data_IF_118351262848
#
_entry.id   IF_118351262848
#
_cell.length_a   1.000
_cell.length_b   1.000
_cell.length_c   1.000
_cell.angle_alpha   90.00
_cell.angle_beta   90.00
_cell.angle_gamma   90.00
#
_symmetry.space_group_name_H-M   'P 1'
#
loop_
_entity.id
_entity.type
_entity.pdbx_description
1 polymer ?
#
# COMPACT_ATOMS: atom_id res chain seq x y z
N UNK A 1 46.39 -16.33 22.33
CA UNK A 1 44.97 -16.82 21.13
C UNK A 1 43.84 -16.98 22.18
N UNK A 2 44.05 -17.60 23.32
CA UNK A 2 42.15 -17.96 23.55
C UNK A 2 41.32 -16.68 23.52
N UNK A 3 41.82 -15.29 24.30
CA UNK A 3 41.41 -14.06 24.66
C UNK A 3 40.87 -14.00 23.07
N UNK A 4 41.69 -13.64 21.92
CA UNK A 4 41.52 -13.33 20.59
C UNK A 4 40.84 -14.34 19.95
N UNK A 5 40.11 -15.78 20.33
CA UNK A 5 39.30 -16.32 19.86
C UNK A 5 37.85 -16.21 20.20
N UNK A 6 38.17 -15.51 21.43
CA UNK A 6 36.90 -15.37 22.14
C UNK A 6 36.00 -13.93 21.47
N UNK A 7 36.86 -13.04 21.37
CA UNK A 7 36.63 -11.81 20.71
C UNK A 7 36.06 -12.04 19.39
N UNK A 8 37.12 -13.14 18.48
CA UNK A 8 36.48 -13.06 17.02
C UNK A 8 35.10 -13.97 17.52
N UNK A 9 34.67 -14.93 18.10
CA UNK A 9 33.53 -15.17 18.65
C UNK A 9 32.43 -14.60 18.28
N UNK A 10 32.66 -13.45 19.64
CA UNK A 10 31.61 -12.45 20.62
C UNK A 10 31.63 -11.74 18.78
N UNK A 11 32.00 -11.52 17.96
CA UNK A 11 32.22 -10.31 16.69
C UNK A 11 30.89 -11.19 15.83
N UNK A 12 31.18 -12.39 15.56
CA UNK A 12 30.81 -13.46 14.80
C UNK A 12 29.19 -13.61 15.12
N UNK A 13 29.21 -13.36 16.55
CA UNK A 13 27.73 -14.37 17.34
C UNK A 13 27.29 -12.48 16.63
N UNK A 14 27.43 -11.81 17.25
CA UNK A 14 27.04 -9.94 17.06
C UNK A 14 26.46 -9.68 15.24
N UNK A 15 27.73 -10.20 14.36
CA UNK A 15 27.01 -10.16 13.05
C UNK A 15 26.54 -11.10 12.46
N UNK A 16 26.32 -12.48 13.06
CA UNK A 16 25.05 -13.22 12.62
C UNK A 16 23.79 -12.28 12.94
N UNK A 17 23.85 -12.39 14.37
CA UNK A 17 22.27 -11.69 14.91
C UNK A 17 21.73 -10.08 13.90
N UNK A 18 23.07 -9.53 13.63
CA UNK A 18 22.66 -8.26 12.69
C UNK A 18 22.39 -8.30 11.08
N UNK A 19 23.21 -9.21 10.54
CA UNK A 19 23.45 -10.03 9.57
C UNK A 19 22.24 -11.08 9.21
N UNK A 20 21.85 -12.01 9.69
CA UNK A 20 20.47 -12.62 9.92
C UNK A 20 19.45 -12.38 9.61
N UNK A 21 19.18 -11.54 9.98
CA UNK A 21 17.60 -10.72 10.04
C UNK A 21 16.88 -10.33 9.44
N UNK A 22 16.39 -10.65 8.07
CA UNK A 22 15.47 -10.07 7.18
C UNK A 22 14.04 -9.87 7.43
N UNK A 23 13.62 -8.86 7.75
CA UNK A 23 12.32 -8.28 8.37
C UNK A 23 11.22 -8.37 7.20
N UNK A 24 11.73 -9.29 6.34
CA UNK A 24 10.72 -9.55 5.14
C UNK A 24 11.18 -10.70 4.07
N UNK A 25 10.11 -11.64 3.45
CA UNK A 25 9.89 -12.42 3.23
C UNK A 25 8.72 -12.47 1.58
N UNK A 26 9.50 -13.00 0.84
CA UNK A 26 8.66 -12.55 -0.60
C UNK A 26 7.60 -13.96 -0.74
N UNK A 27 6.22 -14.04 -0.87
CA UNK A 27 5.28 -14.84 -0.63
C UNK A 27 4.71 -14.43 -1.85
N UNK A 28 4.08 -15.90 -3.02
CA UNK A 28 3.17 -15.83 -3.74
C UNK A 28 1.62 -15.73 -3.24
N UNK A 29 0.99 -14.86 -3.61
CA UNK A 29 -0.52 -14.95 -3.82
C UNK A 29 -1.12 -15.99 -4.40
N UNK A 30 -2.35 -16.84 -4.13
CA UNK A 30 -3.24 -17.15 -4.28
C UNK A 30 -3.76 -16.95 -5.06
N UNK A 31 -4.19 -15.80 -4.55
CA UNK A 31 -5.15 -14.59 -5.14
C UNK A 31 -5.35 -13.61 -6.71
N UNK A 32 -4.06 -14.00 -7.23
CA UNK A 32 -3.21 -13.04 -8.44
C UNK A 32 -2.13 -14.14 -8.57
N UNK A 33 -1.69 -15.08 -7.91
CA UNK A 33 -0.22 -15.66 -8.75
C UNK A 33 0.91 -14.40 -8.64
N UNK A 34 0.43 -13.18 -7.82
CA UNK A 34 1.98 -12.97 -7.86
C UNK A 34 2.64 -12.41 -6.50
N UNK A 35 3.77 -11.97 -6.65
CA UNK A 35 4.92 -12.44 -5.34
C UNK A 35 4.85 -10.97 -4.64
N UNK A 36 4.30 -10.93 -3.64
CA UNK A 36 4.65 -9.64 -2.56
C UNK A 36 5.58 -9.91 -1.42
N UNK A 37 6.18 -8.92 -1.30
CA UNK A 37 7.41 -8.66 0.06
C UNK A 37 6.42 -8.22 0.74
N UNK A 38 6.24 -9.05 2.50
CA UNK A 38 5.11 -9.36 3.28
C UNK A 38 6.49 -9.48 4.24
N UNK A 39 5.97 -8.83 5.60
CA UNK A 39 6.31 -8.85 6.54
C UNK A 39 6.63 -10.10 7.30
N UNK A 40 7.73 -10.52 7.38
CA UNK A 40 7.57 -11.22 8.57
C UNK A 40 7.57 -11.96 10.09
N UNK A 41 8.58 -10.83 10.19
CA UNK A 41 8.90 -10.54 11.80
C UNK A 41 9.52 -11.67 12.52
N UNK A 42 9.50 -11.73 14.49
CA UNK A 42 9.87 -12.64 14.96
C UNK A 42 8.60 -13.46 14.73
N UNK A 43 8.45 -14.56 14.24
CA UNK A 43 7.74 -16.20 14.66
C UNK A 43 6.12 -15.90 14.24
N UNK A 44 5.91 -15.41 12.75
CA UNK A 44 4.84 -15.47 11.98
C UNK A 44 4.37 -17.01 11.39
N UNK A 45 3.26 -17.49 11.47
CA UNK A 45 3.19 -18.34 10.95
C UNK A 45 3.26 -18.40 9.44
N UNK A 46 2.79 -19.51 8.67
CA UNK A 46 2.56 -19.66 7.30
C UNK A 46 1.12 -19.58 6.76
N UNK A 47 0.05 -19.36 7.63
CA UNK A 47 -1.20 -18.72 7.49
C UNK A 47 -1.64 -17.16 7.38
N UNK A 48 -0.37 -16.22 8.35
CA UNK A 48 -0.22 -15.02 8.31
C UNK A 48 0.36 -14.25 6.90
N UNK A 49 1.25 -15.18 6.58
CA UNK A 49 2.08 -14.84 5.48
C UNK A 49 1.12 -14.68 4.35
N UNK A 50 0.79 -15.71 4.27
CA UNK A 50 -0.33 -15.59 3.31
C UNK A 50 -1.45 -15.55 2.93
N UNK A 51 -2.27 -14.78 4.19
CA UNK A 51 -3.48 -14.24 4.02
C UNK A 51 -2.74 -12.66 3.72
N UNK A 52 -1.54 -12.26 4.18
CA UNK A 52 -1.33 -10.72 3.60
C UNK A 52 -0.51 -10.86 2.29
N UNK A 53 -0.30 -11.54 1.29
CA UNK A 53 -0.13 -11.87 0.36
C UNK A 53 -1.37 -12.19 -0.82
N UNK A 54 -2.44 -12.72 -0.55
CA UNK A 54 -3.27 -13.10 -1.03
C UNK A 54 -3.94 -11.56 -0.82
N UNK A 55 -4.26 -10.89 0.16
CA UNK A 55 -5.01 -9.41 0.17
C UNK A 55 -4.22 -8.53 -0.53
N UNK A 56 -2.89 -8.27 -0.44
CA UNK A 56 -2.65 -7.47 -1.72
C UNK A 56 -2.76 -8.06 -3.02
N UNK A 57 -2.99 -9.23 -3.10
CA UNK A 57 -3.29 -9.78 -4.60
C UNK A 57 -4.87 -9.18 -5.00
N UNK A 58 -5.65 -9.00 -3.88
CA UNK A 58 -6.53 -8.81 -4.06
C UNK A 58 -7.00 -6.92 -4.08
N UNK A 59 -6.11 -6.44 -3.36
CA UNK A 59 -5.67 -5.25 -4.06
C UNK A 59 -5.43 -5.04 -5.50
N UNK A 60 -4.44 -5.54 -5.57
CA UNK A 60 -3.90 -5.57 -7.05
C UNK A 60 -4.86 -5.59 -8.37
N UNK A 61 -5.44 -6.87 -8.15
CA UNK A 61 -6.92 -7.48 -8.62
C UNK A 61 -7.73 -5.80 -9.28
N UNK A 62 -8.28 -5.41 -7.99
CA UNK A 62 -8.87 -3.88 -7.71
C UNK A 62 -8.45 -2.95 -8.51
N UNK A 63 -7.15 -2.73 -8.12
CA UNK A 63 -6.36 -1.50 -8.85
C UNK A 63 -6.70 -1.54 -10.84
N UNK A 64 -6.26 -3.13 -10.89
CA UNK A 64 -6.24 -3.20 -12.74
C UNK A 64 -7.63 -3.19 -12.83
N UNK A 65 -8.32 -3.28 -12.28
CA UNK A 65 -9.78 -3.40 -12.72
C UNK A 65 -10.07 -1.82 -12.97
N UNK A 66 -9.84 -1.07 -11.83
CA UNK A 66 -9.83 0.65 -11.86
C UNK A 66 -9.29 1.05 -12.88
N UNK A 67 -8.00 0.91 -12.97
CA UNK A 67 -6.99 1.36 -14.11
C UNK A 67 -7.66 1.42 -15.56
N UNK A 68 -7.80 -0.05 -15.61
CA UNK A 68 -8.16 -0.54 -17.04
C UNK A 68 -9.96 0.52 -17.15
N UNK A 69 -11.05 0.13 -16.41
CA UNK A 69 -12.27 1.34 -16.41
C UNK A 69 -11.68 2.59 -16.76
N UNK A 70 -10.66 2.91 -15.85
CA UNK A 70 -10.88 4.58 -16.57
C UNK A 70 -9.99 5.17 -17.12
N UNK A 71 -9.03 3.91 -18.10
CA UNK A 71 -8.18 3.77 -19.20
C UNK A 71 -9.69 3.67 -20.63
N UNK A 72 -10.18 3.24 -20.67
CA UNK A 72 -11.51 2.64 -21.21
C UNK A 72 -12.58 4.17 -21.58
N UNK A 73 -12.50 4.55 -20.03
CA UNK A 73 -13.49 5.53 -20.10
C UNK A 73 -12.91 7.36 -20.89
N UNK A 74 -12.01 7.28 -19.96
CA UNK A 74 -11.39 8.43 -19.72
C UNK A 74 -10.35 8.59 -20.29
N UNK A 75 -9.44 7.94 -21.57
CA UNK A 75 -8.40 7.42 -22.15
C UNK A 75 -8.36 8.46 -23.49
N UNK A 76 -8.98 9.63 -23.31
CA UNK A 76 -9.06 10.63 -24.30
C UNK A 76 -9.49 12.24 -23.71
N UNK A 77 -9.58 12.15 -22.38
CA UNK A 77 -10.17 12.79 -21.79
C UNK A 77 -9.37 14.39 -20.92
N UNK A 78 -8.90 15.40 -21.99
CA UNK A 78 -7.98 16.13 -21.35
C UNK A 78 -7.94 16.27 -20.82
N UNK A 79 -9.28 16.36 -19.16
CA UNK A 79 -9.15 16.47 -17.98
C UNK A 79 -8.60 15.65 -17.20
N UNK A 80 -8.56 14.24 -17.67
CA UNK A 80 -8.33 13.00 -16.45
C UNK A 80 -7.05 12.25 -17.57
N UNK A 81 -6.95 12.66 -18.61
CA UNK A 81 -5.78 12.17 -19.16
C UNK A 81 -4.58 12.10 -18.75
N UNK A 82 -3.78 12.93 -18.26
CA UNK A 82 -2.35 12.70 -16.98
C UNK A 82 -2.97 11.81 -16.34
N UNK A 83 -3.68 11.59 -15.39
CA UNK A 83 -3.65 10.81 -14.08
C UNK A 83 -3.68 9.55 -14.52
N UNK A 84 -4.71 9.07 -15.68
CA UNK A 84 -4.89 8.12 -16.38
C UNK A 84 -3.83 7.20 -16.58
N UNK A 85 -2.66 8.16 -17.42
CA UNK A 85 -1.43 7.82 -18.49
C UNK A 85 -0.60 7.11 -17.43
N UNK A 86 -0.35 8.14 -16.14
CA UNK A 86 0.25 8.11 -15.66
C UNK A 86 0.43 7.22 -13.96
N UNK A 87 -1.25 6.53 -13.70
CA UNK A 87 -1.24 4.91 -13.28
C UNK A 87 -1.10 4.05 -14.14
N UNK A 88 -1.26 3.82 -15.11
CA UNK A 88 -1.44 2.99 -16.27
C UNK A 88 0.65 2.88 -16.38
N UNK A 89 1.35 4.17 -16.67
CA UNK A 89 2.61 3.74 -16.54
C UNK A 89 3.12 3.83 -15.40
N UNK A 90 2.93 3.67 -14.52
CA UNK A 90 3.69 3.52 -12.94
C UNK A 90 3.57 2.58 -12.11
N UNK A 91 1.51 1.86 -12.32
CA UNK A 91 1.42 1.14 -11.56
C UNK A 91 1.71 -0.36 -11.95
N UNK A 92 2.12 -1.14 -11.33
CA UNK A 92 2.68 -2.33 -11.22
C UNK A 92 2.16 -3.40 -10.04
N UNK A 93 2.07 -4.65 -10.06
CA UNK A 93 1.79 -5.35 -8.82
C UNK A 93 3.11 -5.47 -7.63
N UNK A 94 4.53 -4.84 -8.34
CA UNK A 94 5.65 -5.02 -7.95
C UNK A 94 5.87 -3.70 -6.87
N UNK A 95 4.64 -2.82 -7.49
CA UNK A 95 4.67 -1.57 -6.52
C UNK A 95 4.13 -1.76 -4.91
N UNK A 96 3.24 -3.13 -4.95
CA UNK A 96 2.68 -3.14 -3.39
C UNK A 96 3.84 -4.36 -2.55
N UNK A 97 3.79 -3.42 -1.41
CA UNK A 97 4.45 -4.46 -0.23
C UNK A 97 3.82 -4.10 0.82
N UNK A 98 4.07 -5.26 2.31
CA UNK A 98 3.48 -4.83 3.40
C UNK A 98 4.24 -3.57 4.46
N UNK A 99 4.09 -2.97 4.67
CA UNK A 99 4.24 -2.06 5.72
C UNK A 99 5.51 -2.74 6.63
N UNK A 100 6.63 -1.87 7.22
CA UNK A 100 6.66 -2.48 8.99
C UNK A 100 6.09 -1.69 9.64
N UNK A 101 5.88 -2.22 11.22
CA UNK A 101 5.25 -1.77 12.11
C UNK A 101 5.85 -1.06 13.08
N UNK A 102 6.44 0.30 12.49
CA UNK A 102 6.68 1.49 13.29
C UNK A 102 5.53 2.41 13.61
N UNK A 103 5.40 3.12 14.73
CA UNK A 103 4.31 4.07 14.86
C UNK A 103 4.03 5.09 13.48
N UNK A 104 5.41 5.46 13.24
CA UNK A 104 5.24 6.10 12.30
C UNK A 104 4.84 5.95 10.65
N UNK A 105 5.12 4.73 10.49
CA UNK A 105 4.81 4.25 8.95
C UNK A 105 3.26 3.79 8.98
N UNK A 106 2.27 4.51 8.48
CA UNK A 106 0.97 4.14 8.14
C UNK A 106 1.03 3.76 6.50
N UNK A 107 -0.04 3.45 5.88
CA UNK A 107 0.47 3.27 4.36
C UNK A 107 1.01 4.37 3.61
N UNK A 108 1.93 4.61 3.07
CA UNK A 108 2.75 5.21 2.57
C UNK A 108 3.24 5.03 0.73
N UNK A 109 3.28 6.04 -0.11
CA UNK A 109 4.27 5.88 -1.23
C UNK A 109 5.88 6.59 -1.70
N UNK A 110 6.69 5.91 -1.81
CA UNK A 110 8.06 6.14 -1.76
C UNK A 110 8.36 6.79 -3.25
N UNK A 111 8.80 7.47 -3.62
CA UNK A 111 8.70 8.54 -4.69
C UNK A 111 7.58 8.06 -6.11
N UNK A 112 6.78 8.07 -5.32
CA UNK A 112 5.64 7.84 -6.34
C UNK A 112 5.47 6.42 -7.10
N UNK A 113 6.20 5.32 -6.53
CA UNK A 113 6.96 4.37 -7.39
C UNK A 113 6.75 2.97 -6.22
N UNK A 114 6.63 3.14 -4.91
CA UNK A 114 7.15 1.61 -4.07
C UNK A 114 5.97 1.93 -3.05
N UNK A 115 4.97 1.37 -2.90
CA UNK A 115 3.59 1.52 -2.18
C UNK A 115 3.92 0.57 -0.99
N UNK A 116 3.74 0.47 0.29
CA UNK A 116 4.10 0.02 1.31
C UNK A 116 3.00 0.13 2.13
N UNK A 117 2.04 -0.75 1.94
CA UNK A 117 0.40 -0.88 2.68
C UNK A 117 0.84 -1.93 4.41
N UNK A 118 -0.22 -1.06 4.98
CA UNK A 118 -0.25 -1.37 6.78
C UNK A 118 -1.87 -2.09 6.26
N UNK A 119 -1.78 -3.30 6.14
CA UNK A 119 -2.77 -4.72 5.90
C UNK A 119 -3.22 -4.68 7.56
N UNK A 120 -2.71 -4.72 8.70
CA UNK A 120 -3.09 -5.16 9.68
C UNK A 120 -3.12 -3.96 10.84
N UNK A 121 -4.06 -4.63 12.52
CA UNK A 121 -4.14 -3.57 13.21
C UNK A 121 -3.03 -3.25 14.00
N UNK A 122 -2.44 -2.27 14.33
CA UNK A 122 -0.87 -2.43 15.76
C UNK A 122 -1.14 -2.83 17.05
N UNK A 123 -2.72 -3.36 17.07
CA UNK A 123 -2.85 -4.18 18.21
C UNK A 123 -2.20 -5.43 19.01
N UNK A 124 -2.66 -6.24 19.23
CA UNK A 124 -1.79 -7.49 19.91
C UNK A 124 -2.10 -8.51 18.97
N UNK A 125 -3.53 -8.31 18.51
CA UNK A 125 -4.43 -9.28 17.40
C UNK A 125 -4.08 -9.20 16.06
N UNK A 126 -3.64 -8.01 15.51
CA UNK A 126 -2.74 -7.84 14.15
C UNK A 126 -4.09 -8.19 13.00
N UNK A 127 -5.22 -8.17 13.25
CA UNK A 127 -6.19 -8.86 12.53
C UNK A 127 -5.98 -7.77 11.38
N UNK A 128 -6.32 -8.44 10.00
CA UNK A 128 -6.48 -7.80 8.82
C UNK A 128 -7.35 -6.68 8.68
N UNK A 129 -7.43 -5.53 7.81
CA UNK A 129 -8.21 -4.66 7.83
C UNK A 129 -9.17 -4.91 7.11
N UNK A 130 -10.55 -4.81 6.91
CA UNK A 130 -11.08 -4.57 5.78
C UNK A 130 -10.76 -4.59 4.43
N UNK A 131 -10.75 -5.35 3.30
CA UNK A 131 -10.53 -4.64 2.36
C UNK A 131 -10.89 -3.53 1.55
N UNK A 132 -12.03 -3.11 2.24
CA UNK A 132 -13.15 -1.85 1.76
C UNK A 132 -12.29 -0.40 2.34
N UNK A 133 -11.95 -0.52 3.13
CA UNK A 133 -10.92 0.38 3.98
C UNK A 133 -9.42 0.33 3.56
N UNK A 134 -9.21 -0.75 3.10
CA UNK A 134 -7.56 -0.46 2.76
C UNK A 134 -7.96 -0.12 1.22
N UNK A 135 -9.19 -0.27 0.48
CA UNK A 135 -8.91 0.23 -1.05
C UNK A 135 -9.34 1.59 -0.69
N UNK A 136 -9.93 2.39 -0.05
CA UNK A 136 -10.09 4.10 0.27
C UNK A 136 -8.91 4.32 0.55
N UNK A 137 -7.77 3.67 1.09
CA UNK A 137 -6.50 4.07 1.51
C UNK A 137 -5.33 4.24 -0.04
N UNK A 138 -5.77 2.87 -0.40
CA UNK A 138 -4.70 2.65 -2.22
C UNK A 138 -5.49 3.72 -2.57
N UNK A 139 -6.78 4.07 -2.95
CA UNK A 139 -7.50 5.87 -3.83
C UNK A 139 -6.64 6.56 -3.59
N UNK A 140 -6.18 6.94 -2.17
CA UNK A 140 -5.75 8.01 -1.38
C UNK A 140 -3.82 8.35 -2.17
N UNK A 141 -3.83 6.45 -2.08
CA UNK A 141 -2.07 6.69 -2.39
C UNK A 141 -1.77 6.99 -4.03
N UNK A 142 -3.02 5.98 -4.71
CA UNK A 142 -2.93 6.19 -6.21
C UNK A 142 -3.23 7.57 -6.83
N UNK A 143 -3.63 8.81 -5.70
CA UNK A 143 -4.01 10.22 -5.72
C UNK A 143 -2.72 10.80 -6.33
N UNK A 144 -2.51 10.53 -5.11
CA UNK A 144 -0.89 11.12 -5.39
C UNK A 144 0.27 10.25 -6.66
N UNK A 145 0.18 9.29 -6.72
CA UNK A 145 0.84 8.60 -8.06
C UNK A 145 0.11 9.21 -9.20
N UNK A 146 -0.82 9.96 -9.40
CA UNK A 146 -1.61 10.56 -10.17
C UNK A 146 -1.08 12.54 -10.23
N UNK A 147 -1.34 13.02 -9.31
CA UNK A 147 -0.94 14.26 -8.94
C UNK A 147 0.89 14.90 -9.26
N UNK A 148 0.34 15.45 -10.16
CA UNK A 148 1.49 16.57 -11.18
C UNK A 148 0.65 17.78 -11.82
N UNK A 149 1.91 18.63 -11.74
CA UNK A 149 1.61 19.76 -12.40
C UNK A 149 1.83 19.82 -14.04
N UNK A 150 1.58 20.58 -14.87
CA UNK A 150 1.01 20.92 -16.34
C UNK A 150 2.69 20.66 -17.00
N UNK A 151 4.03 20.78 -16.25
CA UNK A 151 5.07 20.63 -16.45
C UNK A 151 5.64 19.03 -16.06
N UNK A 152 4.49 18.29 -15.66
CA UNK A 152 5.58 17.31 -15.15
C UNK A 152 6.30 17.20 -14.00
N UNK A 153 6.17 18.29 -13.14
CA UNK A 153 6.94 18.18 -11.85
C UNK A 153 5.62 17.63 -10.50
N UNK A 154 6.00 16.74 -9.91
CA UNK A 154 5.28 15.71 -8.78
C UNK A 154 4.96 16.94 -7.49
N UNK A 155 3.91 17.11 -7.42
CA UNK A 155 3.01 18.05 -6.45
C UNK A 155 2.92 17.03 -5.16
N UNK A 156 3.06 17.24 -4.08
CA UNK A 156 3.16 16.86 -3.10
C UNK A 156 1.73 16.80 -1.98
N UNK A 157 1.35 16.57 -1.12
CA UNK A 157 0.19 17.20 0.00
C UNK A 157 -1.16 17.02 -0.57
N UNK A 158 -2.46 17.50 0.11
CA UNK A 158 -3.43 17.27 0.02
C UNK A 158 -4.31 18.64 -0.77
N UNK A 159 -4.09 19.34 -1.83
CA UNK A 159 -4.32 20.17 -2.19
C UNK A 159 -5.71 20.21 -2.63
N UNK A 160 -6.31 21.65 -3.72
CA UNK A 160 -7.18 21.07 -4.26
C UNK A 160 -7.19 20.30 -5.33
N UNK A 161 -5.64 20.54 -6.07
CA UNK A 161 -5.90 19.18 -6.91
C UNK A 161 -5.79 17.73 -6.83
N UNK A 162 -5.39 17.38 -5.48
CA UNK A 162 -5.15 16.11 -5.10
C UNK A 162 -6.62 15.77 -4.94
N UNK A 163 -7.07 16.43 -3.72
CA UNK A 163 -8.76 16.38 -3.56
C UNK A 163 -9.69 16.09 -4.73
N UNK A 164 -9.49 16.89 -6.25
CA UNK A 164 -9.83 16.97 -7.20
C UNK A 164 -9.72 15.04 -7.67
N UNK A 165 -8.58 14.88 -7.76
CA UNK A 165 -8.07 14.02 -7.98
C UNK A 165 -8.52 12.25 -7.29
N UNK A 166 -8.26 12.77 -6.20
CA UNK A 166 -9.09 11.56 -5.14
C UNK A 166 -10.54 11.52 -5.09
N UNK A 167 -11.02 12.41 -5.41
CA UNK A 167 -12.73 12.51 -5.12
C UNK A 167 -13.13 11.32 -6.88
N UNK A 168 -12.08 11.67 -7.58
CA UNK A 168 -12.69 11.12 -9.05
C UNK A 168 -12.26 9.53 -8.96
N UNK A 169 -11.42 9.18 -8.50
CA UNK A 169 -11.08 7.85 -8.26
C UNK A 169 -11.82 6.95 -7.44
N UNK A 170 -12.36 7.82 -6.23
CA UNK A 170 -12.87 7.48 -5.32
C UNK A 170 -14.90 7.03 -5.85
N UNK A 171 -15.14 8.17 -6.70
CA UNK A 171 -16.17 8.13 -7.31
C UNK A 171 -16.37 6.93 -8.33
N UNK A 172 -15.59 6.75 -9.24
CA UNK A 172 -15.26 5.89 -10.45
C UNK A 172 -14.94 4.52 -9.71
N UNK A 173 -14.67 4.12 -8.81
CA UNK A 173 -14.19 3.12 -7.87
C UNK A 173 -15.11 2.32 -7.32
N UNK A 174 -16.53 3.30 -6.95
CA UNK A 174 -17.84 3.20 -6.13
C UNK A 174 -18.54 2.33 -7.52
N UNK A 175 -18.81 3.20 -8.40
CA UNK A 175 -19.39 3.22 -9.65
C UNK A 175 -19.41 1.74 -10.40
N UNK A 176 -18.02 1.11 -10.36
CA UNK A 176 -17.41 -0.52 -10.63
C UNK A 176 -17.24 -1.32 -9.32
N UNK A 177 -17.88 -0.77 -8.30
CA UNK A 177 -17.76 -2.00 -7.50
C UNK A 177 -16.51 -2.73 -6.72
N UNK A 178 -15.12 -1.44 -7.34
CA UNK A 178 -14.01 -1.73 -6.57
C UNK A 178 -13.79 -0.98 -4.86
N UNK A 179 -14.81 -0.06 -4.59
CA UNK A 179 -14.70 0.57 -3.48
C UNK A 179 -16.41 0.81 -2.75
N UNK A 180 -17.01 0.32 -1.97
CA UNK A 180 -18.25 0.61 -1.21
C UNK A 180 -18.12 1.98 -0.30
N UNK A 181 -19.05 3.12 -0.85
CA UNK A 181 -18.94 3.83 -0.20
C UNK A 181 -19.05 3.69 1.70
N UNK A 182 -18.27 4.17 2.48
CA UNK A 182 -18.55 4.80 3.29
C UNK A 182 -18.23 6.64 4.06
N UNK A 183 -19.80 6.23 4.72
CA UNK A 183 -19.40 7.58 5.39
C UNK A 183 -18.87 7.84 6.91
N UNK A 184 -17.30 8.20 6.53
CA UNK A 184 -16.41 8.21 8.01
C UNK A 184 -16.72 9.44 8.65
N UNK A 185 -17.64 10.51 8.52
CA UNK A 185 -17.69 11.26 9.15
C UNK A 185 -18.43 11.02 9.92
N UNK A 186 -19.88 9.49 10.11
CA UNK A 186 -20.71 9.33 11.15
C UNK A 186 -20.27 8.08 11.32
N UNK A 187 -19.33 7.09 10.68
CA UNK A 187 -18.66 6.12 10.69
C UNK A 187 -17.02 6.24 11.05
N UNK A 188 -16.27 6.54 11.81
CA UNK A 188 -14.94 7.06 11.92
C UNK A 188 -14.20 5.65 11.95
N UNK A 189 -13.31 5.13 11.36
CA UNK A 189 -12.37 3.90 11.11
C UNK A 189 -11.05 4.59 11.72
N UNK A 190 -10.53 3.27 12.74
CA UNK A 190 -9.19 3.28 12.82
C UNK A 190 -8.52 2.63 11.86
N UNK A 191 -7.00 3.27 11.55
CA UNK A 191 -6.05 2.82 10.17
C UNK A 191 -5.10 3.11 10.64
N UNK A 192 -4.12 2.02 11.28
CA UNK A 192 -3.06 2.00 11.40
C UNK A 192 -2.30 3.29 12.43
N UNK A 193 -3.21 3.13 13.42
CA UNK A 193 -2.74 4.01 14.23
C UNK A 193 -3.42 5.68 13.98
N UNK A 194 -4.06 6.08 13.42
CA UNK A 194 -4.92 6.88 13.37
C UNK A 194 -6.39 6.33 12.93
N UNK A 195 -6.99 7.82 12.45
CA UNK A 195 -8.44 7.59 12.39
C UNK A 195 -9.05 8.64 11.51
N UNK A 196 -9.40 7.61 10.19
CA UNK A 196 -10.20 8.16 9.40
C UNK A 196 -11.79 8.58 9.53
N UNK A 197 -12.01 9.93 9.12
CA UNK A 197 -12.92 10.54 10.05
C UNK A 197 -14.05 11.64 9.07
N UNK A 198 -13.11 11.48 7.57
CA UNK A 198 -14.07 12.47 6.67
C UNK A 198 -13.80 11.47 5.58
N UNK A 199 -15.26 11.36 4.46
CA UNK A 199 -14.94 11.06 3.19
C UNK A 199 -14.78 12.15 2.14
N UNK A 200 -14.18 11.80 1.02
CA UNK A 200 -13.89 13.00 0.30
C UNK A 200 -14.48 13.16 -0.86
N UNK A 201 -15.89 11.97 -0.76
CA UNK A 201 -16.82 12.11 -1.72
C UNK A 201 -18.15 12.03 -1.28
#
# INVERSE_FOLDING_TARGET
>A
MVIVLLLLLVVYVVVYFFFGYNETVKVKSDTDGNVYKIRQGRQKDTKYLKDSSNILGEINLRIETLIKHLLSKYGNDPEYLSCVHNLRKRYKHSVLSEAAVDQRYTTFTVDKRDMHVCLRTRDNQSHLYDINILMYVILHELAHMCNYDANGVPIHGHGREFVKIFRFLVRESINIGVYTYVDFSNQPQEYCGMYINSSVV
#
